data_IF_892423748335
#
_entry.id   IF_892423748335
#
_cell.length_a   1.000
_cell.length_b   1.000
_cell.length_c   1.000
_cell.angle_alpha   90.00
_cell.angle_beta   90.00
_cell.angle_gamma   90.00
#
_symmetry.space_group_name_H-M   'P 1'
#
loop_
_entity.id
_entity.type
_entity.pdbx_description
1 polymer ?
#
# COMPACT_ATOMS: atom_id res chain seq x y z
N UNK A 1 7.73 -22.17 11.12
CA UNK A 1 8.55 -23.08 11.35
C UNK A 1 8.90 -23.45 12.90
N UNK A 2 8.91 -22.34 13.65
CA UNK A 2 9.13 -22.27 15.03
C UNK A 2 7.72 -22.83 15.95
N UNK A 3 6.58 -22.18 15.36
CA UNK A 3 5.44 -22.43 16.24
C UNK A 3 4.73 -24.12 15.44
N UNK A 4 5.38 -24.38 14.11
CA UNK A 4 4.97 -26.55 14.03
C UNK A 4 6.02 -27.12 14.75
N UNK A 5 7.41 -26.58 14.82
CA UNK A 5 8.18 -27.49 15.80
C UNK A 5 8.23 -27.37 17.06
N UNK A 6 7.88 -26.73 17.69
CA UNK A 6 8.03 -26.35 19.42
C UNK A 6 6.57 -26.25 19.87
N UNK A 7 5.69 -25.30 19.19
CA UNK A 7 4.85 -25.44 19.57
C UNK A 7 3.13 -25.96 18.64
N UNK A 8 3.11 -27.32 18.31
CA UNK A 8 2.23 -28.22 17.28
C UNK A 8 1.16 -26.62 16.62
N UNK A 9 1.94 -25.87 16.43
CA UNK A 9 1.02 -24.75 15.49
C UNK A 9 -0.04 -24.35 16.52
N UNK A 10 -0.03 -24.06 17.88
CA UNK A 10 -0.95 -23.58 19.01
C UNK A 10 -0.80 -22.42 18.98
N UNK A 11 -0.09 -21.23 18.42
CA UNK A 11 0.31 -20.01 18.02
C UNK A 11 -0.54 -19.23 17.01
N UNK A 12 -1.66 -18.50 17.34
CA UNK A 12 -2.42 -17.92 15.95
C UNK A 12 -1.54 -17.24 15.20
N UNK A 13 -2.34 -17.05 13.76
CA UNK A 13 -1.36 -16.54 12.60
C UNK A 13 -1.24 -14.94 12.99
N UNK A 14 -1.95 -14.00 14.20
CA UNK A 14 -2.00 -12.55 14.12
C UNK A 14 -0.93 -12.51 15.47
N UNK A 15 -0.85 -13.80 15.97
CA UNK A 15 0.39 -13.78 17.30
C UNK A 15 1.48 -13.71 16.86
N UNK A 16 1.81 -14.37 15.31
CA UNK A 16 3.35 -14.71 14.88
C UNK A 16 3.26 -13.60 14.12
N UNK A 17 2.43 -12.43 13.68
CA UNK A 17 2.21 -11.61 13.03
C UNK A 17 3.23 -10.28 13.76
N UNK A 18 1.88 -10.61 15.08
CA UNK A 18 2.82 -9.49 15.85
C UNK A 18 3.89 -9.92 16.47
N UNK A 19 4.42 -11.19 16.72
CA UNK A 19 5.83 -10.87 17.15
C UNK A 19 6.58 -11.21 16.35
N UNK A 20 6.49 -11.33 14.86
CA UNK A 20 7.15 -10.47 13.58
C UNK A 20 7.64 -8.89 13.66
N UNK A 21 6.51 -8.13 13.44
CA UNK A 21 6.73 -6.87 14.09
C UNK A 21 7.24 -6.33 15.40
N UNK A 22 6.95 -7.19 16.43
CA UNK A 22 7.81 -6.89 17.73
C UNK A 22 9.13 -6.99 17.79
N UNK A 23 9.93 -8.00 17.20
CA UNK A 23 10.94 -7.91 16.69
C UNK A 23 11.72 -7.08 16.00
N UNK A 24 11.19 -6.39 14.58
CA UNK A 24 11.22 -5.29 14.15
C UNK A 24 11.28 -3.80 14.90
N UNK A 25 10.41 -3.52 15.32
CA UNK A 25 10.63 -2.90 16.17
C UNK A 25 11.70 -2.41 17.58
N UNK A 26 11.68 -3.63 17.64
CA UNK A 26 12.86 -3.91 18.99
C UNK A 26 13.88 -4.35 19.10
N UNK A 27 13.95 -4.87 18.13
CA UNK A 27 15.56 -5.80 17.52
C UNK A 27 16.36 -4.47 16.61
N UNK A 28 15.90 -4.44 15.44
CA UNK A 28 15.75 -3.38 14.35
C UNK A 28 15.74 -2.08 14.57
N UNK A 29 14.96 -1.57 15.54
CA UNK A 29 14.85 0.01 15.62
C UNK A 29 14.02 0.45 14.52
N UNK A 30 13.03 -0.27 13.27
CA UNK A 30 12.17 -0.26 12.57
C UNK A 30 10.84 0.00 12.66
N UNK A 31 10.58 1.52 12.92
CA UNK A 31 8.83 1.59 13.14
C UNK A 31 8.22 1.22 12.72
N UNK A 32 7.77 -0.32 12.38
CA UNK A 32 6.70 -1.16 11.48
C UNK A 32 5.44 -1.39 12.05
N UNK A 33 4.45 -1.01 10.91
CA UNK A 33 3.11 -1.13 11.03
C UNK A 33 2.96 -3.22 10.99
N UNK A 34 1.73 -3.18 11.40
CA UNK A 34 1.60 -4.64 11.24
C UNK A 34 0.74 -5.19 10.10
N UNK A 35 0.79 -4.11 8.69
CA UNK A 35 0.51 -5.08 8.08
C UNK A 35 1.01 -5.95 7.00
N UNK A 36 2.29 -5.73 6.59
CA UNK A 36 3.39 -6.98 6.13
C UNK A 36 3.63 -8.00 6.65
N UNK A 37 3.47 -8.39 7.98
CA UNK A 37 4.00 -9.33 8.52
C UNK A 37 2.18 -9.68 8.53
N UNK A 38 0.99 -9.34 9.03
CA UNK A 38 -0.49 -10.00 8.92
C UNK A 38 -0.44 -10.67 7.70
N UNK A 39 -0.25 -9.82 6.34
CA UNK A 39 -0.44 -10.24 4.83
C UNK A 39 0.18 -11.29 4.80
N UNK A 40 1.79 -11.41 5.06
CA UNK A 40 2.48 -12.37 4.70
C UNK A 40 2.05 -13.87 5.47
N UNK A 41 1.84 -13.45 7.30
CA UNK A 41 1.24 -14.76 7.61
C UNK A 41 -0.40 -15.42 7.25
N UNK A 42 -0.97 -14.62 6.70
CA UNK A 42 -2.38 -15.12 6.69
C UNK A 42 -2.27 -15.41 4.53
N UNK A 43 -1.85 -14.93 3.35
CA UNK A 43 -1.31 -15.34 2.32
C UNK A 43 -2.99 -14.87 1.58
N UNK A 44 -3.04 -14.68 0.65
CA UNK A 44 -3.87 -14.16 -0.81
C UNK A 44 -4.03 -13.38 -0.61
N UNK A 45 -5.29 -12.91 -1.51
CA UNK A 45 -5.91 -11.28 -1.58
C UNK A 45 -6.78 -11.09 -0.14
N UNK A 46 -6.28 -10.41 0.43
CA UNK A 46 -7.42 -10.17 1.82
C UNK A 46 -7.33 -8.47 2.04
N UNK A 47 -8.35 -8.31 2.95
CA UNK A 47 -8.22 -6.61 3.54
C UNK A 47 -8.38 -6.78 5.03
N UNK A 48 -7.82 -5.55 5.94
CA UNK A 48 -7.26 -6.16 6.86
C UNK A 48 -8.21 -4.36 7.39
N UNK A 49 -8.97 -4.63 8.83
CA UNK A 49 -9.42 -3.34 9.11
C UNK A 49 -8.91 -3.13 10.46
N UNK A 50 -8.09 -2.15 10.86
CA UNK A 50 -6.94 -2.09 11.81
C UNK A 50 -8.29 -0.87 13.21
N UNK A 51 -9.15 -0.98 12.91
CA UNK A 51 -10.41 -0.35 13.94
C UNK A 51 -10.40 -0.81 15.32
N UNK A 52 -9.88 -2.15 15.65
CA UNK A 52 -9.22 -2.34 16.97
C UNK A 52 -7.80 -3.18 16.79
N UNK A 53 -7.08 -2.45 17.27
CA UNK A 53 -5.77 -2.53 16.54
C UNK A 53 -5.49 -4.19 17.30
N UNK A 54 -5.62 -4.59 18.10
CA UNK A 54 -5.07 -5.68 19.07
C UNK A 54 -6.23 -6.68 18.43
N UNK A 55 -7.10 -6.67 17.53
CA UNK A 55 -7.67 -7.84 17.10
C UNK A 55 -7.88 -7.48 15.74
N UNK A 56 -6.91 -6.88 14.72
CA UNK A 56 -7.50 -6.52 13.53
C UNK A 56 -8.63 -7.71 12.80
N UNK A 57 -9.70 -7.03 12.39
CA UNK A 57 -10.64 -8.05 11.02
C UNK A 57 -9.72 -8.30 10.08
N UNK A 58 -9.29 -9.55 10.11
CA UNK A 58 -9.14 -9.69 8.75
C UNK A 58 -9.79 -10.70 7.49
N UNK A 59 -10.00 -9.99 6.25
CA UNK A 59 -11.15 -11.00 5.42
C UNK A 59 -9.73 -11.44 4.05
N UNK A 60 -10.43 -12.85 4.11
CA UNK A 60 -9.75 -13.18 2.86
C UNK A 60 -10.68 -12.74 1.48
N UNK A 61 -10.14 -12.68 0.33
CA UNK A 61 -11.14 -11.92 -0.87
C UNK A 61 -10.24 -12.81 -1.88
N UNK A 62 -11.72 -13.49 -2.95
CA UNK A 62 -11.30 -14.33 -4.01
C UNK A 62 -10.64 -13.35 -4.74
N UNK A 63 -9.24 -13.47 -5.39
CA UNK A 63 -8.27 -13.29 -6.37
C UNK A 63 -8.61 -13.95 -7.15
N UNK A 64 -8.89 -14.93 -7.84
CA UNK A 64 -9.10 -15.81 -9.13
C UNK A 64 -9.70 -15.06 -10.04
N UNK A 65 -10.37 -14.12 -10.16
CA UNK A 65 -11.02 -13.80 -11.18
C UNK A 65 -9.90 -12.41 -11.65
N UNK A 66 -9.76 -11.84 -10.73
CA UNK A 66 -8.23 -10.93 -10.72
C UNK A 66 -7.13 -11.33 -11.31
N UNK A 67 -6.25 -12.65 -10.66
CA UNK A 67 -5.45 -13.62 -11.61
C UNK A 67 -5.68 -13.93 -12.63
N UNK A 68 -6.87 -14.49 -12.79
CA UNK A 68 -7.21 -14.99 -14.44
C UNK A 68 -6.98 -13.85 -15.30
N UNK A 69 -7.58 -12.66 -15.04
CA UNK A 69 -7.93 -11.59 -15.67
C UNK A 69 -6.16 -10.09 -16.16
N UNK A 70 -5.67 -10.56 -15.43
CA UNK A 70 -3.92 -9.57 -15.08
C UNK A 70 -2.68 -10.10 -14.69
N UNK A 71 -1.91 -9.81 -15.37
CA UNK A 71 -0.31 -10.49 -14.29
C UNK A 71 0.06 -8.66 -13.79
N UNK A 72 0.94 -9.34 -12.38
CA UNK A 72 1.20 -7.83 -11.27
C UNK A 72 2.58 -7.98 -11.63
N UNK A 73 2.91 -6.88 -11.98
CA UNK A 73 4.81 -6.33 -12.14
C UNK A 73 4.87 -5.32 -11.07
N UNK A 74 5.90 -5.73 -10.15
CA UNK A 74 6.46 -5.50 -9.16
C UNK A 74 7.88 -4.56 -9.77
N UNK A 75 8.17 -3.43 -10.09
CA UNK A 75 9.28 -2.48 -11.21
C UNK A 75 9.92 -1.61 -9.86
N UNK A 76 11.35 -2.00 -9.87
CA UNK A 76 12.21 -1.53 -8.64
C UNK A 76 12.79 -0.03 -9.29
N UNK A 77 12.83 0.70 -8.61
CA UNK A 77 13.52 2.29 -9.26
C UNK A 77 15.02 2.19 -9.11
N UNK A 78 15.70 0.93 -7.92
CA UNK A 78 17.32 1.26 -8.15
C UNK A 78 17.45 2.42 -7.25
N UNK A 79 16.35 2.99 -6.10
CA UNK A 79 17.11 3.99 -5.41
C UNK A 79 16.96 3.59 -3.84
N UNK A 80 17.77 3.95 -3.11
CA UNK A 80 17.59 3.28 -1.69
C UNK A 80 17.01 3.98 -0.73
N UNK A 81 16.14 3.16 0.37
CA UNK A 81 15.57 3.99 1.37
C UNK A 81 16.24 4.87 2.27
N UNK A 82 17.93 4.39 2.53
CA UNK A 82 18.87 4.63 3.89
C UNK A 82 18.75 6.04 4.66
N UNK A 83 18.13 6.86 4.09
CA UNK A 83 18.46 8.24 3.73
C UNK A 83 16.55 9.21 4.07
N UNK A 84 16.08 8.09 4.13
CA UNK A 84 14.17 8.59 3.89
C UNK A 84 13.55 8.68 5.39
N UNK A 85 14.16 7.70 6.13
CA UNK A 85 13.39 7.97 7.71
C UNK A 85 12.57 9.12 8.08
N UNK A 86 13.30 9.82 8.02
CA UNK A 86 12.74 11.53 8.16
C UNK A 86 11.42 11.21 7.23
N UNK A 87 11.28 11.13 5.97
CA UNK A 87 9.71 10.95 5.29
C UNK A 87 8.80 10.31 5.80
N UNK A 88 9.04 9.30 6.06
CA UNK A 88 8.21 7.70 6.58
C UNK A 88 7.53 8.09 8.22
N UNK A 89 8.63 8.85 8.72
CA UNK A 89 8.26 9.09 10.07
C UNK A 89 7.06 10.57 10.04
N UNK A 90 7.41 11.62 9.00
CA UNK A 90 6.44 12.46 8.98
C UNK A 90 5.08 12.14 8.61
N UNK A 91 5.12 11.16 7.69
CA UNK A 91 3.13 10.57 7.34
C UNK A 91 2.52 10.74 8.64
N UNK A 92 3.37 9.68 9.66
CA UNK A 92 2.39 9.11 10.81
C UNK A 92 2.32 10.65 11.52
N UNK A 93 3.24 11.37 12.16
CA UNK A 93 3.71 12.53 12.79
C UNK A 93 2.35 13.56 12.22
N UNK A 94 2.16 13.66 11.24
CA UNK A 94 1.61 14.84 10.70
C UNK A 94 0.32 14.42 10.37
N UNK A 95 -0.34 12.86 9.90
CA UNK A 95 -1.47 12.41 10.70
C UNK A 95 -2.23 12.50 12.02
N UNK A 96 -0.92 11.95 12.76
CA UNK A 96 -1.44 12.53 14.24
C UNK A 96 -1.72 14.12 14.79
N UNK A 97 -0.92 14.51 13.97
CA UNK A 97 -1.06 16.73 14.39
C UNK A 97 -2.40 16.48 14.20
N UNK A 98 -3.46 16.22 12.76
CA UNK A 98 -4.65 16.41 12.53
C UNK A 98 -5.80 15.60 13.13
N UNK A 99 -5.53 14.31 13.78
CA UNK A 99 -6.30 13.51 14.93
C UNK A 99 -6.23 14.54 16.49
N UNK A 100 -4.78 15.14 16.47
CA UNK A 100 -4.77 15.75 17.91
C UNK A 100 -5.66 17.29 17.66
N UNK A 101 -5.62 17.41 17.24
CA UNK A 101 -6.42 18.81 16.76
C UNK A 101 -7.90 18.63 16.83
N UNK A 102 -8.63 17.33 16.79
CA UNK A 102 -9.78 17.31 17.49
C UNK A 102 -9.71 16.91 18.27
N UNK A 103 -9.01 16.40 19.36
CA UNK A 103 -9.09 15.90 20.70
C UNK A 103 -8.99 14.44 20.26
N UNK A 104 -8.95 13.75 19.23
CA UNK A 104 -8.74 12.03 18.55
C UNK A 104 -7.38 11.90 19.06
N UNK A 105 -7.37 10.18 18.96
CA UNK A 105 -6.20 9.67 19.55
C UNK A 105 -5.98 8.79 17.86
N UNK A 106 -6.97 8.85 17.35
CA UNK A 106 -6.20 8.43 15.50
C UNK A 106 -7.13 8.94 14.72
N UNK A 107 -6.53 9.13 13.63
CA UNK A 107 -7.35 9.76 12.00
C UNK A 107 -8.57 9.01 11.88
N UNK A 108 -8.94 7.75 11.82
CA UNK A 108 -10.03 7.08 11.46
C UNK A 108 -11.51 7.83 12.19
N UNK A 109 -11.15 8.63 13.63
CA UNK A 109 -12.56 9.24 14.29
C UNK A 109 -12.54 10.30 13.77
N UNK A 110 -12.04 11.18 12.37
CA UNK A 110 -12.29 12.13 12.00
C UNK A 110 -12.52 12.07 10.76
N UNK A 111 -13.68 12.93 10.77
CA UNK A 111 -14.46 12.95 9.28
C UNK A 111 -14.05 14.19 7.98
N UNK A 112 -14.20 13.44 6.69
CA UNK A 112 -13.89 14.77 5.75
C UNK A 112 -14.56 15.71 5.93
N UNK A 113 -16.17 15.96 6.66
CA UNK A 113 -16.90 17.26 6.70
C UNK A 113 -16.02 18.14 8.19
N UNK A 114 -15.67 17.19 8.87
CA UNK A 114 -14.36 17.87 10.18
C UNK A 114 -13.20 18.93 9.62
N UNK A 115 -12.65 17.98 8.75
CA UNK A 115 -11.34 18.50 8.37
C UNK A 115 -11.83 19.77 7.20
N UNK A 116 -13.21 19.91 6.09
CA UNK A 116 -13.88 20.85 5.68
C UNK A 116 -14.18 22.08 6.63
N UNK A 117 -14.92 21.66 7.62
CA UNK A 117 -14.92 23.18 8.68
C UNK A 117 -14.15 23.61 9.12
N UNK A 118 -12.94 23.12 9.52
CA UNK A 118 -12.42 23.48 9.90
C UNK A 118 -10.32 23.73 9.10
N UNK A 119 -10.97 23.63 7.70
CA UNK A 119 -9.65 23.78 7.26
C UNK A 119 -8.91 25.00 7.42
N UNK A 120 -9.22 26.84 7.50
CA UNK A 120 -8.40 27.37 7.93
C UNK A 120 -7.46 27.49 8.99
N UNK A 121 -7.69 26.75 10.14
CA UNK A 121 -7.22 26.79 11.90
C UNK A 121 -6.03 25.68 11.49
N UNK A 122 -6.77 24.65 10.56
CA UNK A 122 -6.11 23.04 10.56
C UNK A 122 -4.57 23.79 9.28
N UNK A 123 -4.97 24.05 8.60
CA UNK A 123 -3.62 24.95 7.83
C UNK A 123 -2.77 25.57 8.65
N UNK A 124 -2.81 26.50 9.61
CA UNK A 124 -2.30 27.49 10.44
C UNK A 124 -1.77 26.57 11.58
N UNK A 125 -2.28 25.07 12.06
CA UNK A 125 -1.47 24.64 13.29
C UNK A 125 -1.07 23.25 12.67
N UNK A 126 -1.52 22.93 11.70
CA UNK A 126 -0.93 21.46 11.12
C UNK A 126 -0.28 21.51 10.00
N UNK A 127 -0.34 22.41 9.14
CA UNK A 127 0.17 22.91 7.70
C UNK A 127 -0.68 21.90 6.64
N UNK A 128 -0.45 22.42 5.38
CA UNK A 128 -1.09 21.88 4.17
C UNK A 128 -0.87 20.35 3.82
N UNK A 129 0.31 20.23 4.08
CA UNK A 129 0.99 18.44 3.92
C UNK A 129 0.07 17.60 4.87
N UNK A 130 -0.04 18.14 6.25
CA UNK A 130 -0.87 16.88 6.96
C UNK A 130 -2.09 17.02 6.68
N UNK A 131 -2.83 18.34 6.39
CA UNK A 131 -4.38 18.23 5.86
C UNK A 131 -4.47 17.09 4.30
N UNK A 132 -3.60 17.46 3.77
CA UNK A 132 -3.42 16.54 2.58
C UNK A 132 -3.12 15.23 2.55
N UNK A 133 -2.62 15.15 3.70
CA UNK A 133 -2.39 13.41 4.16
C UNK A 133 -3.44 12.76 5.05
N UNK A 134 -4.00 13.72 5.67
CA UNK A 134 -5.57 13.33 6.35
C UNK A 134 -6.78 12.64 4.91
N UNK A 135 -6.37 13.89 4.06
CA UNK A 135 -7.59 13.83 3.22
C UNK A 135 -7.35 12.58 2.25
N UNK A 136 -6.04 11.58 2.22
CA UNK A 136 -5.77 10.49 1.64
C UNK A 136 -5.89 9.57 2.35
N UNK A 137 -5.93 9.64 3.23
CA UNK A 137 -6.21 8.26 4.93
C UNK A 137 -7.65 8.55 4.58
N UNK A 138 -8.30 9.15 4.85
CA UNK A 138 -9.79 9.27 4.73
C UNK A 138 -10.49 8.99 3.49
N UNK A 139 -10.03 9.21 2.30
CA UNK A 139 -10.70 8.62 1.11
C UNK A 139 -9.55 7.61 0.63
N UNK A 140 -8.72 6.50 0.90
CA UNK A 140 -8.18 5.90 0.81
C UNK A 140 -8.87 4.79 1.63
N UNK A 141 -9.70 4.59 2.58
CA UNK A 141 -9.70 3.66 3.65
C UNK A 141 -11.43 3.84 3.14
N UNK A 142 -12.12 4.47 2.65
CA UNK A 142 -13.28 4.70 1.93
C UNK A 142 -13.20 3.85 0.48
N UNK A 143 -12.40 4.01 -0.24
CA UNK A 143 -11.84 3.71 -1.48
C UNK A 143 -11.78 1.64 -0.89
N UNK A 144 -10.69 1.61 0.08
CA UNK A 144 -10.55 -0.34 0.27
C UNK A 144 -12.28 -0.91 0.50
N UNK A 145 -12.54 -0.09 1.37
CA UNK A 145 -13.64 -0.54 1.88
C UNK A 145 -15.10 -0.79 0.79
N UNK A 146 -15.00 0.13 -0.10
CA UNK A 146 -15.95 0.23 -1.47
C UNK A 146 -15.52 -1.11 -1.90
N UNK A 147 -14.26 -1.36 -2.33
CA UNK A 147 -13.86 -2.38 -3.84
C UNK A 147 -13.66 -3.45 -3.04
N UNK A 148 -13.41 -3.58 -1.49
CA UNK A 148 -13.69 -5.18 -0.64
C UNK A 148 -15.58 -5.38 -0.64
N UNK A 149 -16.04 -4.68 -0.34
CA UNK A 149 -17.69 -4.49 -0.65
C UNK A 149 -17.95 -5.77 -2.12
N UNK A 150 -17.50 -4.58 -2.88
CA UNK A 150 -17.78 -4.88 -4.50
C UNK A 150 -16.84 -6.29 -4.48
N UNK A 151 -15.49 -7.06 -4.46
CA UNK A 151 -15.24 -8.22 -4.26
C UNK A 151 -15.54 -8.71 -3.50
N UNK A 152 -15.93 -8.97 -2.50
CA UNK A 152 -17.24 -9.89 -2.02
C UNK A 152 -18.13 -10.34 -2.65
N UNK A 153 -19.11 -9.26 -3.67
CA UNK A 153 -19.89 -10.05 -4.62
C UNK A 153 -19.99 -9.96 -5.67
N UNK A 154 -18.45 -10.41 -5.93
CA UNK A 154 -18.09 -11.10 -7.04
C UNK A 154 -17.50 -9.73 -8.39
N UNK A 155 -18.02 -8.43 -7.74
CA UNK A 155 -18.17 -7.31 -9.12
C UNK A 155 -16.48 -6.90 -8.54
N UNK A 156 -15.81 -6.48 -9.87
CA UNK A 156 -14.63 -6.67 -9.83
C UNK A 156 -13.94 -5.07 -10.81
N UNK A 157 -15.70 -4.66 -11.17
CA UNK A 157 -15.84 -3.84 -12.57
C UNK A 157 -15.29 -2.45 -11.99
N UNK A 158 -14.79 -1.96 -10.62
CA UNK A 158 -13.98 -0.91 -10.64
C UNK A 158 -12.70 -1.59 -10.32
N UNK A 159 -12.20 -2.31 -10.04
CA UNK A 159 -10.85 -2.88 -9.56
C UNK A 159 -9.19 -1.72 -10.21
N UNK A 160 -9.56 -1.74 -11.44
CA UNK A 160 -8.50 -1.08 -12.49
C UNK A 160 -8.50 0.74 -11.90
N UNK A 161 -9.98 1.11 -11.35
CA UNK A 161 -10.26 2.54 -11.70
C UNK A 161 -9.60 2.95 -10.06
N UNK A 162 -10.11 1.76 -9.40
CA UNK A 162 -9.58 1.86 -7.31
C UNK A 162 -7.88 1.67 -7.86
N UNK A 163 -7.18 0.95 -8.30
CA UNK A 163 -6.07 0.86 -8.16
C UNK A 163 -5.23 2.16 -8.55
N UNK A 164 -6.07 2.70 -9.64
CA UNK A 164 -5.57 4.12 -10.46
C UNK A 164 -5.98 5.41 -9.16
N UNK A 165 -6.87 5.31 -8.91
CA UNK A 165 -7.19 6.14 -7.71
C UNK A 165 -6.64 6.38 -6.68
N UNK A 166 -6.77 5.17 -6.08
CA UNK A 166 -5.29 5.26 -5.04
C UNK A 166 -4.08 5.68 -5.11
N UNK A 167 -3.59 5.02 -6.90
CA UNK A 167 -2.30 5.35 -6.86
C UNK A 167 -2.11 7.43 -7.28
N UNK A 168 -3.02 7.96 -7.78
CA UNK A 168 -3.23 9.47 -7.82
C UNK A 168 -3.17 9.89 -6.32
N UNK A 169 -3.75 9.06 -5.80
CA UNK A 169 -3.93 9.46 -3.91
C UNK A 169 -3.22 9.47 -3.42
N UNK A 170 -2.28 8.52 -3.58
CA UNK A 170 -0.43 8.51 -3.03
C UNK A 170 0.29 10.04 -3.04
N UNK A 171 0.33 9.97 -4.92
CA UNK A 171 0.91 11.23 -5.47
C UNK A 171 0.79 12.66 -4.79
N UNK A 172 -1.16 12.89 -5.22
CA UNK A 172 -1.30 14.05 -4.77
C UNK A 172 -1.17 14.73 -3.76
N UNK A 173 -1.83 13.23 -2.61
CA UNK A 173 -2.41 13.70 -1.41
C UNK A 173 -0.96 13.03 -0.26
N UNK A 174 -0.77 11.98 -0.40
CA UNK A 174 -0.06 11.57 0.97
C UNK A 174 1.52 12.02 0.50
N UNK A 175 1.70 12.07 -0.49
CA UNK A 175 2.92 12.80 -1.46
C UNK A 175 4.05 11.94 -1.11
N UNK A 176 4.06 10.37 -1.26
CA UNK A 176 4.92 9.51 -1.16
C UNK A 176 5.58 9.03 -2.46
N UNK A 177 5.35 9.99 -3.25
CA UNK A 177 5.98 9.24 -4.96
C UNK A 177 7.10 10.17 -5.27
N UNK A 178 7.59 11.20 -4.41
CA UNK A 178 8.86 11.37 -4.76
C UNK A 178 9.80 11.95 -3.48
N UNK A 179 11.31 11.84 -3.31
CA UNK A 179 11.82 11.83 -3.03
C UNK A 179 12.65 13.68 -2.70
N UNK A 180 13.28 14.18 -0.85
CA UNK A 180 13.85 15.21 -1.65
C UNK A 180 14.49 15.93 -2.42
N UNK A 181 15.49 14.79 -2.75
CA UNK A 181 16.91 15.00 -4.18
C UNK A 181 15.91 14.93 -5.04
N UNK A 182 16.28 16.26 -6.15
CA UNK A 182 15.65 16.48 -7.38
C UNK A 182 16.28 15.50 -8.51
N UNK A 183 17.71 14.70 -8.06
CA UNK A 183 17.99 13.96 -9.16
C UNK A 183 17.66 12.29 -8.66
N UNK A 184 17.15 12.27 -7.50
CA UNK A 184 16.48 10.52 -7.37
C UNK A 184 15.31 10.92 -7.14
N UNK A 185 14.52 10.88 -8.61
CA UNK A 185 13.23 10.56 -8.76
C UNK A 185 12.41 9.50 -9.04
N UNK A 186 12.78 8.44 -8.61
CA UNK A 186 12.62 7.39 -9.68
C UNK A 186 11.13 6.99 -9.97
N UNK A 187 10.34 6.96 -8.09
CA UNK A 187 9.14 6.40 -8.29
C UNK A 187 8.34 7.44 -9.83
N UNK A 188 8.44 8.46 -9.03
CA UNK A 188 8.03 9.65 -9.94
C UNK A 188 8.05 9.10 -11.40
N UNK A 189 9.27 9.16 -12.02
CA UNK A 189 10.20 9.10 -13.10
C UNK A 189 8.97 7.29 -14.04
N UNK A 190 9.31 6.62 -13.25
CA UNK A 190 8.64 5.61 -13.49
C UNK A 190 7.41 5.23 -13.17
N UNK A 191 6.36 5.55 -12.87
CA UNK A 191 4.79 6.11 -12.95
C UNK A 191 4.57 6.95 -14.32
N UNK A 192 5.66 7.86 -14.43
CA UNK A 192 5.06 8.74 -15.23
C UNK A 192 5.36 7.98 -16.83
N UNK A 193 6.21 7.27 -17.03
CA UNK A 193 6.87 6.42 -17.69
C UNK A 193 5.51 5.30 -17.94
N UNK A 194 4.89 4.63 -17.11
CA UNK A 194 3.93 3.86 -17.23
C UNK A 194 2.57 4.63 -18.09
N UNK A 195 2.33 5.62 -17.33
CA UNK A 195 1.34 6.10 -17.71
C UNK A 195 1.77 6.92 -18.83
N UNK A 196 2.63 7.59 -19.87
CA UNK A 196 2.75 7.32 -21.21
C UNK A 196 2.58 6.30 -22.08
N UNK A 197 2.92 4.76 -21.39
CA UNK A 197 2.62 3.84 -21.85
C UNK A 197 1.21 3.37 -22.04
N UNK A 198 0.33 3.54 -20.77
CA UNK A 198 -0.54 2.97 -21.43
C UNK A 198 -1.90 4.36 -22.29
N UNK A 199 -1.15 5.60 -22.52
CA UNK A 199 -1.81 5.92 -23.66
C UNK A 199 -2.23 5.46 -24.15
N UNK A 200 -1.55 4.54 -25.10
CA UNK A 200 -1.50 3.27 -26.25
C UNK A 200 -1.75 2.09 -26.23
N UNK A 201 -1.95 1.68 -24.29
CA UNK A 201 -1.76 0.21 -24.06
C UNK A 201 -2.85 0.55 -22.98
N UNK A 202 -3.35 -1.19 -22.78
CA UNK A 202 -4.43 -1.19 -21.34
C UNK A 202 -3.73 -1.40 -20.41
N UNK A 203 -3.38 -0.98 -18.95
CA UNK A 203 -3.13 -1.31 -17.82
C UNK A 203 -3.07 -0.52 -16.86
N UNK A 204 -2.86 -0.23 -16.08
CA UNK A 204 -3.03 0.53 -14.28
C UNK A 204 -1.58 0.35 -13.58
N UNK A 205 -1.04 1.39 -13.05
CA UNK A 205 -0.03 1.44 -12.23
C UNK A 205 0.10 2.61 -10.68
N UNK A 206 0.12 2.12 -9.44
CA UNK A 206 0.61 2.92 -8.88
C UNK A 206 1.93 3.15 -8.27
N UNK A 207 2.00 3.72 -6.77
CA UNK A 207 3.65 3.25 -6.28
C UNK A 207 3.13 1.95 -4.96
N UNK A 208 4.07 1.39 -5.26
CA UNK A 208 4.05 -0.14 -4.32
C UNK A 208 4.89 0.35 -2.78
N UNK A 209 3.99 -0.16 -1.91
CA UNK A 209 4.06 -0.20 -0.56
C UNK A 209 4.18 1.36 0.07
N UNK A 210 5.42 2.04 0.75
CA UNK A 210 5.99 3.51 1.53
C UNK A 210 5.91 4.40 0.72
N UNK A 211 5.96 3.75 -0.39
CA UNK A 211 6.99 5.01 -1.70
C UNK A 211 8.11 5.87 -1.11
N UNK A 212 8.75 6.92 -1.48
CA UNK A 212 9.40 7.69 -1.55
C UNK A 212 10.84 7.28 -2.48
N UNK A 213 11.39 6.31 -2.18
CA UNK A 213 11.64 5.37 -2.97
C UNK A 213 11.66 3.98 -3.24
N UNK A 214 12.20 3.22 -3.97
CA UNK A 214 11.83 1.40 -3.98
C UNK A 214 11.33 1.23 -5.19
N UNK A 215 9.43 0.98 -5.56
CA UNK A 215 9.05 -0.02 -6.65
C UNK A 215 7.79 0.64 -6.82
N UNK A 216 7.17 0.27 -8.09
CA UNK A 216 5.97 0.66 -8.51
C UNK A 216 5.55 -0.63 -8.90
N UNK A 217 3.85 -0.93 -8.95
CA UNK A 217 3.60 -1.79 -8.97
C UNK A 217 2.33 -1.58 -10.24
N UNK A 218 2.73 -2.20 -11.31
CA UNK A 218 1.58 -2.32 -12.53
C UNK A 218 1.00 -3.44 -12.62
N UNK A 219 -0.43 -3.79 -12.72
CA UNK A 219 -1.49 -4.79 -13.06
C UNK A 219 -1.70 -4.10 -14.41
N UNK A 220 -1.55 -5.29 -15.31
CA UNK A 220 -1.65 -5.49 -16.85
C UNK A 220 -2.43 -6.39 -17.37
N UNK A 221 -3.65 -6.17 -17.95
CA UNK A 221 -4.37 -7.50 -18.89
C UNK A 221 -3.46 -8.29 -19.62
N UNK A 222 -3.51 -9.79 -19.30
CA UNK A 222 -2.78 -10.87 -19.40
C UNK A 222 -2.34 -10.48 -21.25
N UNK A 223 -3.24 -10.30 -22.45
CA UNK A 223 -3.85 -9.79 -23.12
C UNK A 223 -2.21 -8.68 -24.13
N UNK A 224 -1.79 -7.81 -22.78
CA UNK A 224 -1.17 -7.00 -23.24
C UNK A 224 0.48 -6.94 -22.34
N UNK A 225 0.10 -8.16 -21.53
CA UNK A 225 1.15 -8.38 -21.02
C UNK A 225 2.85 -8.45 -21.88
N UNK A 226 2.90 -9.59 -22.66
CA UNK A 226 4.21 -9.35 -23.77
C UNK A 226 4.44 -8.54 -23.97
N UNK A 227 3.74 -7.45 -24.39
CA UNK A 227 4.07 -5.81 -25.22
C UNK A 227 4.55 -4.92 -23.97
N UNK A 228 3.73 -5.27 -22.46
CA UNK A 228 4.48 -4.85 -21.35
C UNK A 228 5.78 -5.25 -20.84
N UNK A 229 5.82 -6.13 -20.71
CA UNK A 229 7.26 -7.05 -20.51
C UNK A 229 8.60 -6.28 -21.90
N UNK A 230 8.35 -6.37 -23.34
CA UNK A 230 9.08 -5.50 -24.06
C UNK A 230 9.39 -4.38 -23.72
N UNK A 231 8.30 -3.76 -23.35
CA UNK A 231 8.74 -2.05 -23.01
C UNK A 231 9.15 -2.41 -21.72
N UNK A 232 9.01 -2.96 -20.51
CA UNK A 232 9.79 -2.81 -19.68
C UNK A 232 11.59 -2.89 -19.84
N UNK A 233 11.87 -4.16 -20.74
CA UNK A 233 13.05 -4.74 -20.71
C UNK A 233 13.73 -3.44 -21.68
N UNK A 234 13.06 -3.23 -22.83
CA UNK A 234 13.69 -2.36 -23.98
C UNK A 234 13.82 -0.70 -24.20
N UNK A 235 12.82 -0.59 -23.35
CA UNK A 235 12.83 0.81 -22.88
C UNK A 235 13.78 1.70 -21.60
N UNK A 236 12.66 0.57 -20.58
CA UNK A 236 13.04 1.13 -19.12
C UNK A 236 13.85 0.41 -19.31
N UNK A 237 15.04 -0.29 -19.57
CA UNK A 237 15.73 -1.38 -19.41
C UNK A 237 16.33 -2.08 -18.06
N UNK A 238 15.00 -1.99 -17.15
CA UNK A 238 14.77 -2.13 -15.55
C UNK A 238 14.54 -3.81 -15.72
N UNK A 239 15.02 -4.31 -13.97
CA UNK A 239 14.55 -5.07 -13.74
C UNK A 239 12.95 -4.69 -13.49
N UNK A 240 12.32 -6.43 -13.46
CA UNK A 240 11.13 -6.42 -13.47
C UNK A 240 11.01 -8.06 -12.51
N UNK A 241 9.37 -7.83 -11.62
CA UNK A 241 9.51 -9.33 -11.31
C UNK A 241 8.12 -9.07 -10.94
N UNK A 242 7.60 -10.54 -12.12
CA UNK A 242 5.93 -11.10 -12.12
C UNK A 242 5.37 -11.54 -11.06
N UNK A 243 4.44 -11.28 -10.59
CA UNK A 243 3.80 -11.52 -8.77
C UNK A 243 2.92 -12.33 -8.94
N UNK A 244 2.94 -13.46 -8.23
CA UNK A 244 1.54 -14.14 -8.33
C UNK A 244 1.03 -14.17 -6.60
N UNK A 245 -0.21 -13.80 -6.76
CA UNK A 245 -0.99 -14.28 -5.39
C UNK A 245 -0.86 -15.64 -4.67
N UNK A 246 -0.32 -16.11 -3.73
CA UNK A 246 -0.43 -17.45 -3.18
C UNK A 246 -1.82 -16.70 -2.26
N UNK A 247 -2.44 -18.13 -2.29
CA UNK A 247 -3.90 -18.20 -1.21
C UNK A 247 -3.14 -18.75 0.35
N UNK A 248 -2.60 -19.21 0.50
CA UNK A 248 -2.02 -19.39 1.70
C UNK A 248 -0.17 -18.63 1.89
N UNK A 249 -0.64 -18.14 3.32
CA UNK A 249 1.04 -17.84 4.05
C UNK A 249 1.69 -18.88 4.25
N UNK A 250 2.59 -18.44 5.34
CA UNK A 250 3.55 -19.49 5.07
C UNK A 250 2.90 -21.28 5.99
N UNK A 251 3.25 -22.27 5.42
CA UNK A 251 2.46 -22.90 5.68
C UNK A 251 3.68 -24.72 5.51
N UNK A 252 3.13 -25.64 6.21
CA UNK A 252 4.51 -26.70 5.75
C UNK A 252 4.21 -27.43 4.60
N UNK A 253 4.96 -28.08 3.77
CA UNK A 253 4.84 -28.34 2.38
C UNK A 253 5.21 -29.60 2.31
N UNK A 254 5.48 -30.65 3.53
CA UNK A 254 5.81 -32.23 3.78
C UNK A 254 5.61 -32.35 4.94
#
# INVERSE_FOLDING_TARGET
ILNDLYNNNEISTLECAKAGQWAENNKWDKKSGLLDQLACATGGMITIDFANYENPEVVKLDSKVIQDKYDFFITPTGEDHSALDGEYTAITVEMKAISQFFGKEYLKDVSMDDIMANLPALREKAGDRAVLRAIHFITETERVRKLAAEVKEHDYTNFEKAVTDSGLSSWRFLQNCATPDPKHQGIALFLAMNEIYFQNHKGVCRVHGGGFAGSILSVIPKEESPAFRAFLKDVLKNEYYEIHMRDAGSVKVF
#
